data_IF_284213494030
#
_entry.id   IF_284213494030
#
_cell.length_a   1.000
_cell.length_b   1.000
_cell.length_c   1.000
_cell.angle_alpha   90.00
_cell.angle_beta   90.00
_cell.angle_gamma   90.00
#
_symmetry.space_group_name_H-M   'P 1'
#
loop_
_entity.id
_entity.type
_entity.pdbx_description
1 polymer ?
#
# COMPACT_ATOMS: atom_id res chain seq x y z
N UNK A 1 80.69 -10.51 -16.15
CA UNK A 1 79.45 -9.74 -14.97
C UNK A 1 79.71 -8.50 -15.48
N UNK A 2 77.83 -8.21 -16.11
CA UNK A 2 77.91 -7.03 -16.72
C UNK A 2 76.39 -6.82 -16.84
N UNK A 3 75.86 -6.57 -15.81
CA UNK A 3 74.42 -5.82 -15.95
C UNK A 3 73.35 -5.89 -16.91
N UNK A 4 72.21 -6.96 -15.93
CA UNK A 4 71.12 -5.98 -16.76
C UNK A 4 70.03 -6.79 -15.77
N UNK A 5 69.50 -5.40 -14.87
CA UNK A 5 68.70 -4.98 -13.73
C UNK A 5 67.37 -4.82 -14.40
N UNK A 6 66.73 -6.15 -14.56
CA UNK A 6 65.35 -5.71 -15.56
C UNK A 6 64.19 -5.26 -14.45
N UNK A 7 63.94 -3.51 -14.34
CA UNK A 7 62.99 -3.11 -13.68
C UNK A 7 61.39 -3.45 -13.79
N UNK A 8 60.96 -4.98 -13.36
CA UNK A 8 59.51 -4.98 -13.50
C UNK A 8 59.01 -3.69 -13.13
N UNK A 9 58.29 -3.01 -13.66
CA UNK A 9 57.48 -1.97 -12.38
C UNK A 9 55.76 -2.91 -12.89
N UNK A 10 55.74 -2.78 -11.70
CA UNK A 10 54.47 -3.73 -11.15
C UNK A 10 53.00 -2.58 -11.61
N UNK A 11 52.56 -2.61 -12.81
CA UNK A 11 51.27 -2.12 -12.50
C UNK A 11 50.48 -2.27 -11.26
N UNK A 12 50.54 -0.89 -10.99
CA UNK A 12 49.54 -0.57 -9.35
C UNK A 12 48.34 -1.04 -10.08
N UNK A 13 47.70 -1.76 -9.80
CA UNK A 13 46.65 -2.02 -10.21
C UNK A 13 45.30 -0.82 -9.05
N UNK A 14 45.59 -0.12 -9.66
CA UNK A 14 44.03 1.04 -8.67
C UNK A 14 43.22 0.56 -8.83
N UNK A 15 42.85 0.04 -7.35
CA UNK A 15 41.85 -0.04 -6.61
C UNK A 15 40.25 0.97 -6.70
N UNK A 16 39.51 1.18 -7.91
CA UNK A 16 38.93 1.70 -7.83
C UNK A 16 37.90 1.76 -6.45
N UNK A 17 37.81 2.24 -5.30
CA UNK A 17 37.38 1.90 -4.34
C UNK A 17 36.06 2.38 -4.73
N UNK A 18 35.39 1.59 -5.19
CA UNK A 18 34.04 2.53 -5.70
C UNK A 18 32.98 2.61 -3.89
N UNK A 19 32.97 3.20 -3.26
CA UNK A 19 32.03 3.67 -2.00
C UNK A 19 30.48 3.42 -2.40
N UNK A 20 29.83 2.46 -2.61
CA UNK A 20 28.73 1.94 -2.82
C UNK A 20 28.46 1.50 -1.41
N UNK A 21 27.14 2.00 -1.08
CA UNK A 21 26.46 2.02 0.49
C UNK A 21 26.41 0.05 0.41
N UNK A 22 27.10 0.10 1.38
CA UNK A 22 26.92 -1.84 1.63
C UNK A 22 25.72 -2.08 2.20
N UNK A 23 24.73 -3.37 1.44
CA UNK A 23 23.62 -3.49 2.19
C UNK A 23 23.83 -4.48 3.51
N UNK A 24 24.06 -4.22 4.58
CA UNK A 24 24.74 -4.89 5.89
C UNK A 24 24.09 -6.62 5.61
N UNK A 25 23.07 -6.69 5.97
CA UNK A 25 22.22 -8.38 6.07
C UNK A 25 21.41 -8.59 4.61
N UNK A 26 22.43 -8.43 3.71
CA UNK A 26 22.37 -8.64 2.33
C UNK A 26 21.32 -10.13 1.68
N UNK A 27 20.48 -10.12 1.14
CA UNK A 27 19.40 -11.29 0.49
C UNK A 27 19.04 -10.68 -0.52
N UNK A 28 19.56 -11.36 -1.68
CA UNK A 28 19.22 -11.20 -3.26
C UNK A 28 18.21 -12.33 -3.78
N UNK A 29 17.10 -11.45 -4.57
CA UNK A 29 16.25 -12.11 -5.13
C UNK A 29 15.99 -11.90 -6.52
N UNK A 30 15.82 -12.52 -7.43
CA UNK A 30 15.57 -12.83 -9.00
C UNK A 30 13.74 -12.80 -8.97
N UNK A 31 13.38 -11.63 -9.65
CA UNK A 31 11.67 -12.02 -9.51
C UNK A 31 11.68 -11.33 -11.12
N UNK A 32 10.41 -11.63 -11.51
CA UNK A 32 9.90 -11.69 -12.99
C UNK A 32 9.37 -9.88 -12.42
N UNK A 33 9.41 -8.73 -13.38
CA UNK A 33 8.97 -7.37 -13.52
C UNK A 33 9.09 -7.32 -14.54
N UNK A 34 7.61 -6.52 -15.21
CA UNK A 34 7.50 -6.58 -16.72
C UNK A 34 8.03 -4.81 -16.93
N UNK A 35 8.46 -4.77 -18.19
CA UNK A 35 8.96 -3.59 -18.30
C UNK A 35 9.51 -3.81 -19.78
N UNK A 36 9.66 -2.86 -21.05
CA UNK A 36 10.02 -2.55 -22.39
C UNK A 36 11.23 -2.11 -22.61
N UNK A 37 11.66 -1.24 -21.88
CA UNK A 37 12.51 -0.17 -22.39
C UNK A 37 13.65 0.69 -21.47
N UNK A 38 14.73 1.08 -21.40
CA UNK A 38 15.72 1.53 -20.54
C UNK A 38 15.08 2.36 -19.65
N UNK A 39 13.96 3.03 -19.84
CA UNK A 39 13.23 4.20 -18.81
C UNK A 39 12.55 3.35 -17.75
N UNK A 40 12.21 2.55 -18.10
CA UNK A 40 11.51 1.76 -17.00
C UNK A 40 12.45 0.96 -16.25
N UNK A 41 13.73 0.21 -16.52
CA UNK A 41 14.56 0.07 -15.68
C UNK A 41 14.96 1.13 -15.01
N UNK A 42 15.27 2.37 -15.09
CA UNK A 42 15.48 3.73 -14.28
C UNK A 42 14.42 3.86 -13.34
N UNK A 43 13.34 3.55 -13.88
CA UNK A 43 12.10 3.59 -13.17
C UNK A 43 12.28 2.69 -12.03
N UNK A 44 12.06 1.63 -12.10
CA UNK A 44 12.16 0.43 -11.17
C UNK A 44 13.02 0.20 -10.23
N UNK A 45 14.11 0.59 -10.70
CA UNK A 45 15.45 0.46 -9.53
C UNK A 45 15.25 1.79 -8.71
N UNK A 46 15.04 2.85 -9.35
CA UNK A 46 14.87 4.12 -8.18
C UNK A 46 13.84 3.88 -7.15
N UNK A 47 12.12 3.30 -7.94
CA UNK A 47 11.39 3.11 -6.54
C UNK A 47 11.93 1.73 -5.53
N UNK A 48 12.82 0.78 -6.33
CA UNK A 48 13.43 -0.26 -5.99
C UNK A 48 14.32 0.53 -4.41
N UNK A 49 14.87 1.37 -4.87
CA UNK A 49 15.75 1.87 -4.01
C UNK A 49 15.44 2.72 -2.69
N UNK A 50 15.69 2.27 -1.80
CA UNK A 50 16.25 2.57 -0.15
C UNK A 50 17.49 2.56 0.44
N UNK A 51 18.15 3.52 0.49
CA UNK A 51 19.45 3.56 1.23
C UNK A 51 19.51 2.74 2.52
N UNK A 52 20.41 1.79 1.86
CA UNK A 52 21.29 0.75 3.34
C UNK A 52 19.90 -0.28 3.26
N UNK A 53 18.98 -0.20 2.44
CA UNK A 53 17.73 -1.14 2.60
C UNK A 53 17.42 -2.22 1.78
N UNK A 54 16.95 -1.38 0.12
CA UNK A 54 16.90 -2.55 -0.49
C UNK A 54 17.70 -1.86 -1.80
N UNK A 55 17.91 -2.54 -2.79
CA UNK A 55 18.18 -2.24 -4.34
C UNK A 55 18.05 -2.93 -5.18
N UNK A 56 17.48 -2.63 -6.54
CA UNK A 56 17.20 -3.49 -7.16
C UNK A 56 18.14 -3.43 -9.10
N UNK A 57 18.47 -4.38 -9.60
CA UNK A 57 19.34 -4.04 -10.87
C UNK A 57 17.74 -4.94 -11.85
N UNK A 58 17.61 -4.15 -12.66
CA UNK A 58 16.19 -4.54 -13.76
C UNK A 58 17.38 -4.86 -15.38
N UNK A 59 16.63 -5.84 -15.48
CA UNK A 59 17.18 -6.32 -17.03
C UNK A 59 16.22 -6.23 -18.10
N UNK A 60 16.49 -5.36 -18.77
CA UNK A 60 15.32 -5.29 -20.16
C UNK A 60 14.94 -6.42 -20.75
N UNK A 61 16.38 -7.03 -20.96
CA UNK A 61 16.02 -8.19 -22.01
C UNK A 61 15.45 -9.76 -21.64
N UNK A 62 16.05 -10.07 -20.11
CA UNK A 62 15.72 -11.08 -19.05
C UNK A 62 13.99 -10.72 -19.04
N UNK A 63 13.62 -9.13 -18.50
CA UNK A 63 12.27 -8.80 -17.67
C UNK A 63 12.31 -9.20 -16.35
N UNK A 64 13.40 -9.09 -15.75
CA UNK A 64 13.94 -9.64 -14.06
C UNK A 64 14.31 -8.50 -13.28
N UNK A 65 14.08 -8.32 -12.41
CA UNK A 65 14.98 -7.16 -11.22
C UNK A 65 15.23 -8.78 -10.36
N UNK A 66 16.91 -7.91 -10.26
CA UNK A 66 17.95 -8.70 -9.17
C UNK A 66 17.91 -7.61 -7.62
N UNK A 67 16.74 -8.07 -7.03
CA UNK A 67 16.22 -7.74 -5.72
C UNK A 67 17.51 -8.17 -4.53
N UNK A 68 17.97 -6.98 -3.79
CA UNK A 68 18.91 -7.09 -2.97
C UNK A 68 18.38 -6.00 -1.52
N UNK A 69 18.10 -6.84 -0.56
CA UNK A 69 17.77 -6.21 0.46
C UNK A 69 18.65 -6.10 1.77
N UNK A 70 18.61 -5.23 2.63
CA UNK A 70 18.83 -5.82 4.19
C UNK A 70 17.44 -6.56 4.59
N UNK A 71 17.59 -7.87 5.11
CA UNK A 71 16.92 -8.87 5.67
C UNK A 71 16.26 -8.26 7.24
N UNK A 72 16.75 -7.63 7.59
CA UNK A 72 16.45 -7.03 9.03
C UNK A 72 15.43 -5.26 8.95
N UNK A 73 15.43 -4.98 7.75
CA UNK A 73 14.77 -3.59 7.45
C UNK A 73 14.04 -3.96 6.46
N UNK A 74 13.70 -4.97 5.78
CA UNK A 74 12.58 -4.92 4.53
C UNK A 74 12.72 -6.11 4.26
N UNK A 75 11.85 -6.59 3.39
CA UNK A 75 11.33 -8.00 2.82
C UNK A 75 11.18 -7.71 0.91
N UNK A 76 11.00 -8.82 0.08
CA UNK A 76 10.91 -8.29 -1.10
C UNK A 76 9.77 -8.01 -1.63
N UNK A 77 8.36 -8.72 -0.93
CA UNK A 77 7.42 -7.95 -0.80
C UNK A 77 7.20 -6.69 -0.87
N UNK A 78 7.70 -6.10 0.00
CA UNK A 78 7.58 -4.39 0.33
C UNK A 78 8.41 -3.81 -0.64
N UNK A 79 9.48 -4.36 -1.75
CA UNK A 79 10.29 -3.77 -2.70
C UNK A 79 8.85 -3.91 -4.03
N UNK A 80 8.46 -5.29 -4.51
CA UNK A 80 7.89 -5.49 -5.57
C UNK A 80 6.43 -4.66 -5.40
N UNK A 81 6.08 -4.08 -4.02
CA UNK A 81 4.74 -4.16 -3.64
C UNK A 81 5.06 -2.43 -4.55
N UNK A 82 6.36 -1.84 -3.94
CA UNK A 82 6.95 -0.24 -4.37
C UNK A 82 6.41 -0.17 -5.74
N UNK A 83 7.13 -1.11 -6.49
CA UNK A 83 7.25 -1.93 -8.26
C UNK A 83 6.10 -1.13 -9.07
N UNK A 84 5.03 -2.53 -7.68
CA UNK A 84 4.12 -2.54 -9.15
C UNK A 84 3.45 -0.68 -8.41
N UNK A 85 3.18 -0.01 -7.43
CA UNK A 85 2.26 1.06 -7.32
C UNK A 85 3.19 2.18 -8.16
N UNK A 86 4.54 1.95 -8.94
CA UNK A 86 5.11 2.95 -9.67
C UNK A 86 4.30 2.42 -10.70
N UNK A 87 3.30 1.22 -11.52
CA UNK A 87 2.86 1.32 -12.44
C UNK A 87 3.44 -0.33 -13.29
N UNK A 88 4.46 -1.14 -12.34
CA UNK A 88 5.38 -2.06 -13.04
C UNK A 88 4.55 -3.41 -12.57
N UNK A 89 3.74 -4.17 -13.20
CA UNK A 89 3.53 -5.63 -12.80
C UNK A 89 4.69 -6.12 -12.77
N UNK A 90 4.45 -7.69 -11.35
CA UNK A 90 5.05 -8.12 -11.19
C UNK A 90 4.49 -9.56 -10.84
N UNK A 91 5.84 -10.64 -10.64
CA UNK A 91 5.40 -11.75 -10.16
C UNK A 91 4.00 -12.77 -8.94
N UNK A 92 3.91 -11.13 -8.25
CA UNK A 92 3.29 -11.09 -6.93
C UNK A 92 2.45 -9.91 -7.18
N UNK A 93 2.63 -8.53 -7.71
CA UNK A 93 1.67 -7.63 -7.64
C UNK A 93 1.17 -7.06 -9.10
N UNK A 94 0.15 -6.89 -9.19
CA UNK A 94 -0.35 -6.38 -10.24
C UNK A 94 -0.50 -4.82 -10.28
N UNK A 95 0.49 -3.71 -10.74
CA UNK A 95 0.03 -2.51 -11.14
C UNK A 95 -1.18 -1.94 -10.59
N UNK A 96 -1.80 -0.91 -10.16
CA UNK A 96 -2.84 -0.45 -10.30
C UNK A 96 -2.84 0.14 -11.67
N UNK A 97 -4.29 -0.09 -12.28
CA UNK A 97 -4.51 0.49 -13.88
C UNK A 97 -4.38 1.86 -13.90
N UNK A 98 -4.92 2.97 -13.23
CA UNK A 98 -4.20 4.05 -13.50
C UNK A 98 -2.69 4.37 -13.22
N UNK A 99 -2.09 3.51 -12.22
CA UNK A 99 -0.75 3.84 -12.31
C UNK A 99 0.39 3.28 -13.59
N UNK A 100 -0.48 2.16 -13.82
CA UNK A 100 0.39 1.28 -15.24
C UNK A 100 -0.33 2.71 -16.79
N UNK A 101 -1.36 3.07 -16.73
CA UNK A 101 -1.70 3.74 -17.45
C UNK A 101 -0.93 5.69 -17.55
N UNK A 102 -0.42 5.50 -16.08
CA UNK A 102 0.21 6.93 -16.42
C UNK A 102 1.48 6.93 -16.64
N UNK A 103 1.88 5.80 -17.33
CA UNK A 103 3.81 5.45 -17.77
C UNK A 103 3.48 6.27 -18.95
N UNK A 104 5.09 6.81 -19.09
CA UNK A 104 5.28 6.81 -20.54
C UNK A 104 5.36 5.68 -21.48
N UNK A 105 5.04 5.90 -22.78
CA UNK A 105 4.48 5.40 -23.63
C UNK A 105 5.25 3.98 -24.10
N UNK A 106 6.50 3.81 -23.81
CA UNK A 106 7.58 2.66 -23.95
C UNK A 106 7.68 2.07 -22.66
N UNK A 107 6.59 2.09 -21.68
CA UNK A 107 6.82 1.57 -20.27
C UNK A 107 5.00 0.88 -20.41
N UNK A 108 4.11 1.52 -20.86
CA UNK A 108 3.23 0.57 -21.25
C UNK A 108 2.76 -0.61 -21.85
N UNK A 109 4.01 -1.59 -20.98
CA UNK A 109 4.19 -3.13 -22.08
C UNK A 109 3.06 -4.09 -22.06
N UNK A 110 2.62 -5.04 -22.63
CA UNK A 110 1.66 -5.85 -22.55
C UNK A 110 2.03 -7.04 -21.07
N UNK A 111 0.53 -6.56 -20.20
CA UNK A 111 0.58 -7.00 -19.11
C UNK A 111 0.53 -8.58 -19.31
N UNK A 112 1.98 -9.38 -18.69
CA UNK A 112 1.12 -10.65 -18.91
C UNK A 112 0.89 -11.28 -17.82
N UNK A 113 1.05 -10.52 -16.45
CA UNK A 113 0.37 -11.34 -15.42
C UNK A 113 -1.17 -11.04 -15.76
N UNK A 114 -1.83 -12.45 -14.96
CA UNK A 114 -3.73 -12.04 -14.99
C UNK A 114 -3.82 -11.91 -13.26
N UNK A 115 -4.78 -10.84 -13.98
CA UNK A 115 -5.76 -10.59 -12.59
C UNK A 115 -6.66 -11.55 -12.78
N UNK A 116 -6.72 -12.02 -10.92
CA UNK A 116 -8.24 -12.82 -10.71
C UNK A 116 -9.26 -11.60 -11.18
N UNK A 117 -10.23 -12.10 -12.15
CA UNK A 117 -11.04 -11.23 -12.64
C UNK A 117 -12.52 -10.03 -11.25
N UNK A 118 -11.78 -8.78 -11.36
CA UNK A 118 -12.62 -8.30 -10.85
C UNK A 118 -13.48 -7.93 -11.86
N UNK A 119 -14.80 -8.87 -11.54
CA UNK A 119 -16.53 -8.61 -12.19
C UNK A 119 -16.21 -7.02 -12.70
N UNK A 120 -16.18 -6.66 -13.90
CA UNK A 120 -15.90 -5.38 -14.41
C UNK A 120 -17.33 -4.70 -14.39
N UNK A 121 -17.58 -3.53 -13.82
CA UNK A 121 -18.67 -2.42 -14.05
C UNK A 121 -17.74 -1.06 -14.57
N UNK A 122 -18.13 -1.13 -16.30
CA UNK A 122 -17.72 -0.06 -17.16
C UNK A 122 -18.58 1.28 -16.83
N UNK A 123 -18.20 2.29 -16.90
CA UNK A 123 -18.63 3.49 -16.73
C UNK A 123 -20.02 3.13 -17.71
N UNK A 124 -21.33 3.95 -17.74
CA UNK A 124 -22.10 4.20 -18.05
C UNK A 124 -23.04 5.08 -17.37
N UNK A 125 -22.98 6.64 -17.97
CA UNK A 125 -24.39 7.22 -17.23
C UNK A 125 -25.41 7.51 -17.99
N UNK A 126 -26.66 6.72 -17.22
CA UNK A 126 -27.98 7.08 -17.46
C UNK A 126 -28.85 6.16 -17.37
N UNK A 127 -29.55 6.57 -16.48
CA UNK A 127 -31.04 5.63 -16.19
C UNK A 127 -31.50 5.18 -15.32
N UNK A 128 -32.30 5.88 -14.40
CA UNK A 128 -33.12 4.82 -13.39
C UNK A 128 -34.05 3.62 -14.15
N UNK A 129 -34.02 2.81 -12.96
CA UNK A 129 -35.67 2.13 -12.79
C UNK A 129 -35.32 1.19 -12.09
N UNK A 130 -36.12 0.63 -10.95
CA UNK A 130 -36.69 -0.15 -9.86
C UNK A 130 -36.60 -1.38 -10.27
N UNK A 131 -35.96 -2.74 -9.54
CA UNK A 131 -36.62 -3.71 -9.14
C UNK A 131 -35.73 -4.26 -8.81
N UNK A 132 -36.23 -5.36 -7.51
CA UNK A 132 -35.73 -6.07 -6.47
C UNK A 132 -36.21 -7.20 -6.40
N UNK A 133 -36.17 -8.54 -5.75
CA UNK A 133 -34.78 -8.64 -5.42
C UNK A 133 -34.19 -10.58 -5.79
N UNK A 134 -32.92 -10.85 -5.76
CA UNK A 134 -32.20 -12.39 -5.56
C UNK A 134 -32.18 -12.87 -4.31
N UNK A 135 -32.46 -13.23 -3.56
CA UNK A 135 -32.42 -13.82 -2.07
C UNK A 135 -30.52 -14.53 -1.55
N UNK A 136 -30.48 -14.09 -1.57
CA UNK A 136 -28.85 -14.51 -0.57
C UNK A 136 -29.05 -15.04 0.57
N UNK A 137 -28.80 -16.07 0.91
CA UNK A 137 -28.55 -16.75 1.89
C UNK A 137 -27.46 -15.45 3.51
N UNK A 138 -27.98 -16.10 4.50
CA UNK A 138 -27.49 -15.26 5.45
C UNK A 138 -26.36 -15.37 5.69
N UNK A 139 -25.56 -13.84 5.51
CA UNK A 139 -23.93 -14.23 5.80
C UNK A 139 -23.54 -13.89 6.76
N UNK A 140 -22.48 -14.43 7.44
CA UNK A 140 -22.48 -14.92 8.96
C UNK A 140 -21.74 -13.17 9.21
N UNK A 141 -22.55 -12.81 10.37
CA UNK A 141 -21.95 -11.27 10.24
C UNK A 141 -20.79 -11.00 10.43
N UNK A 142 -19.56 -11.62 10.64
CA UNK A 142 -18.09 -11.95 10.52
C UNK A 142 -18.06 -11.06 8.35
N UNK A 143 -18.68 -11.93 7.85
CA UNK A 143 -18.24 -11.79 6.45
C UNK A 143 -18.58 -10.10 5.75
N UNK A 144 -19.59 -9.72 6.81
CA UNK A 144 -20.69 -8.52 6.51
C UNK A 144 -19.84 -7.01 6.36
N UNK A 145 -18.80 -7.10 7.49
CA UNK A 145 -17.49 -6.29 7.36
C UNK A 145 -16.53 -6.09 7.24
N UNK A 146 -16.21 -6.98 6.12
CA UNK A 146 -15.05 -7.37 5.82
C UNK A 146 -14.49 -6.29 4.38
N UNK A 147 -15.90 -6.11 3.73
CA UNK A 147 -15.24 -4.89 2.95
C UNK A 147 -15.35 -3.38 3.52
N UNK A 148 -16.07 -3.24 4.63
CA UNK A 148 -15.74 -1.92 5.22
C UNK A 148 -14.17 -1.67 6.17
N UNK A 149 -13.83 -2.88 5.82
CA UNK A 149 -12.48 -2.80 6.90
C UNK A 149 -10.88 -2.72 5.73
N UNK A 150 -11.54 -3.69 4.55
CA UNK A 150 -10.82 -3.52 3.23
C UNK A 150 -10.64 -1.79 3.08
N UNK A 151 -11.95 -1.19 2.96
CA UNK A 151 -12.26 0.40 2.07
C UNK A 151 -11.48 1.03 3.31
N UNK A 152 -11.32 0.88 4.53
CA UNK A 152 -10.72 1.84 5.65
C UNK A 152 -9.45 1.66 5.57
N UNK A 153 -8.85 0.39 5.10
CA UNK A 153 -6.95 0.52 4.30
C UNK A 153 -6.83 0.60 3.41
N UNK A 154 -7.71 0.24 2.29
CA UNK A 154 -7.08 1.14 1.15
C UNK A 154 -7.09 2.36 1.87
N UNK A 155 -8.34 3.34 2.35
CA UNK A 155 -8.31 5.03 2.71
C UNK A 155 -6.46 5.25 3.39
N UNK A 156 -6.65 4.68 4.31
CA UNK A 156 -5.41 4.57 5.06
C UNK A 156 -3.89 4.81 4.22
N UNK A 157 -3.99 4.12 3.41
CA UNK A 157 -2.86 3.81 2.38
C UNK A 157 -3.03 4.76 0.86
N UNK A 158 -4.32 5.16 0.67
CA UNK A 158 -3.93 6.31 -0.17
C UNK A 158 -3.35 7.91 0.71
N UNK A 159 -3.63 8.01 2.17
CA UNK A 159 -3.25 9.20 2.94
C UNK A 159 -1.63 8.80 3.51
N UNK A 160 -1.36 7.87 3.92
CA UNK A 160 -0.19 7.09 3.51
C UNK A 160 0.76 7.81 2.43
N UNK A 161 0.00 7.50 0.84
CA UNK A 161 1.03 7.90 0.21
C UNK A 161 0.63 9.37 -0.69
N UNK A 162 0.20 10.72 0.38
CA UNK A 162 -0.21 11.96 -0.09
C UNK A 162 -0.47 12.16 -1.17
N UNK A 163 -2.02 10.93 -1.67
CA UNK A 163 -3.04 11.68 -2.77
C UNK A 163 -4.28 11.92 -2.94
N UNK A 164 -4.22 13.17 -2.50
CA UNK A 164 -5.46 13.61 -1.88
C UNK A 164 -7.03 13.43 -2.97
N UNK A 165 -6.69 12.85 -4.24
CA UNK A 165 -7.85 12.05 -5.26
C UNK A 165 -7.82 11.27 -4.79
N UNK A 166 -6.95 10.03 -4.60
CA UNK A 166 -7.06 8.81 -4.21
C UNK A 166 -7.43 9.08 -2.77
N UNK A 167 -7.31 9.49 -1.97
CA UNK A 167 -7.92 9.38 -0.60
C UNK A 167 -9.58 10.04 -0.66
N UNK A 168 -9.94 10.72 -1.52
CA UNK A 168 -11.27 10.93 -2.00
C UNK A 168 -12.23 9.92 -2.92
N UNK A 169 -11.41 9.07 -3.87
CA UNK A 169 -11.87 8.12 -4.01
C UNK A 169 -11.88 7.23 -3.02
N UNK A 170 -11.20 6.74 -2.14
CA UNK A 170 -11.09 5.86 -1.03
C UNK A 170 -12.36 6.11 -0.23
N UNK A 171 -12.32 7.49 0.12
CA UNK A 171 -13.34 7.22 0.89
C UNK A 171 -14.90 7.41 0.18
N UNK A 172 -14.60 7.50 -0.54
CA UNK A 172 -16.38 7.22 -1.99
C UNK A 172 -16.18 5.58 -1.59
N UNK A 173 -15.59 4.82 -1.40
CA UNK A 173 -15.51 3.59 -1.42
C UNK A 173 -15.89 3.17 -0.20
N UNK A 174 -15.41 3.45 0.76
CA UNK A 174 -15.69 3.13 2.15
C UNK A 174 -16.99 3.48 2.65
N UNK A 175 -17.30 4.77 2.08
CA UNK A 175 -18.66 5.13 2.11
C UNK A 175 -19.90 4.09 1.63
N UNK A 176 -19.46 3.87 0.68
CA UNK A 176 -20.70 3.09 -0.55
C UNK A 176 -20.59 1.42 0.74
N UNK A 177 -19.34 0.90 1.11
CA UNK A 177 -18.92 -0.29 1.62
C UNK A 177 -19.77 0.09 3.02
N UNK A 178 -19.88 1.13 3.20
CA UNK A 178 -20.51 1.54 5.01
C UNK A 178 -21.88 1.10 4.50
N UNK A 179 -22.70 2.02 3.58
CA UNK A 179 -23.73 1.93 3.37
C UNK A 179 -24.56 0.37 2.52
N UNK A 180 -23.92 -0.16 2.48
CA UNK A 180 -24.19 -1.94 2.34
C UNK A 180 -24.43 -2.97 3.30
N UNK A 181 -23.87 -2.66 4.42
CA UNK A 181 -24.31 -3.19 5.44
C UNK A 181 -25.65 -3.30 6.01
N UNK A 182 -26.36 -4.36 5.85
CA UNK A 182 -27.31 -5.09 5.95
C UNK A 182 -27.42 -4.89 7.90
N UNK A 183 -27.74 -3.63 8.58
CA UNK A 183 -27.96 -3.49 9.97
C UNK A 183 -28.56 -5.31 10.64
N UNK A 184 -29.53 -5.73 9.53
CA UNK A 184 -30.20 -7.23 10.49
C UNK A 184 -29.32 -8.50 10.36
N UNK A 185 -27.98 -7.72 9.12
CA UNK A 185 -26.92 -9.34 9.58
C UNK A 185 -25.84 -9.12 10.53
N UNK A 186 -25.92 -7.83 11.56
CA UNK A 186 -24.67 -7.31 12.71
C UNK A 186 -26.14 -8.35 13.60
N UNK A 187 -24.87 -8.28 14.74
CA UNK A 187 -25.11 -8.94 15.98
C UNK A 187 -26.11 -7.89 16.62
N UNK A 188 -27.22 -8.16 17.16
CA UNK A 188 -27.70 -7.84 18.33
C UNK A 188 -26.80 -7.17 19.58
N UNK A 189 -25.86 -7.62 19.67
CA UNK A 189 -24.48 -7.17 20.66
C UNK A 189 -23.63 -5.94 19.72
N UNK A 190 -23.79 -5.96 18.86
CA UNK A 190 -23.09 -4.92 18.08
C UNK A 190 -24.19 -3.59 17.61
N UNK A 191 -25.37 -3.88 17.76
CA UNK A 191 -26.51 -2.87 17.35
C UNK A 191 -26.34 -1.49 18.10
N UNK A 192 -26.02 -1.54 19.23
CA UNK A 192 -25.80 -0.33 19.94
C UNK A 192 -23.86 0.57 19.36
N UNK A 193 -23.03 -0.31 19.24
CA UNK A 193 -21.59 0.08 18.96
C UNK A 193 -21.97 0.56 17.39
N UNK A 194 -22.51 -0.57 16.84
CA UNK A 194 -22.64 -0.30 15.06
C UNK A 194 -23.48 0.77 14.94
N UNK A 195 -24.80 1.69 15.63
CA UNK A 195 -25.49 2.36 14.72
C UNK A 195 -24.50 3.58 14.88
N UNK A 196 -24.24 3.80 16.50
CA UNK A 196 -23.53 5.22 16.24
C UNK A 196 -22.23 5.14 15.75
N UNK A 197 -21.56 4.01 15.78
CA UNK A 197 -20.30 3.60 14.79
C UNK A 197 -20.32 4.11 13.16
N UNK A 198 -21.41 3.88 12.96
CA UNK A 198 -21.61 3.80 11.33
C UNK A 198 -22.01 4.92 10.79
N UNK A 199 -23.23 6.17 11.87
CA UNK A 199 -23.16 7.07 11.36
C UNK A 199 -21.73 8.13 11.89
N UNK A 200 -21.13 7.87 12.93
CA UNK A 200 -19.80 8.56 12.77
C UNK A 200 -18.91 8.40 11.17
N UNK A 201 -18.69 7.31 11.14
CA UNK A 201 -17.62 6.68 10.01
C UNK A 201 -18.88 7.35 8.74
N UNK A 202 -20.05 7.39 8.35
CA UNK A 202 -19.92 8.03 7.22
C UNK A 202 -20.40 9.51 7.11
N UNK A 203 -20.16 10.31 7.81
CA UNK A 203 -20.13 11.72 8.12
C UNK A 203 -18.83 11.71 7.86
N UNK A 204 -17.64 11.26 8.91
CA UNK A 204 -16.48 11.66 8.15
C UNK A 204 -15.76 11.08 7.34
N UNK A 205 -16.38 10.22 6.94
CA UNK A 205 -15.66 9.66 5.32
C UNK A 205 -16.28 10.57 3.95
N UNK A 206 -17.67 11.14 4.55
CA UNK A 206 -18.28 12.03 3.65
C UNK A 206 -17.09 13.23 3.31
N UNK A 207 -16.95 14.18 4.70
CA UNK A 207 -16.01 15.04 4.89
C UNK A 207 -14.30 14.86 3.94
N UNK A 208 -13.69 13.60 4.20
CA UNK A 208 -12.52 13.13 3.05
C UNK A 208 -13.28 13.31 1.73
N UNK A 209 -14.06 12.63 1.54
CA UNK A 209 -14.65 12.57 0.00
C UNK A 209 -14.86 13.75 -0.48
N UNK A 210 -15.37 14.72 0.09
CA UNK A 210 -16.04 15.77 -0.86
C UNK A 210 -14.37 17.05 0.05
N UNK A 211 -13.47 16.62 0.04
CA UNK A 211 -12.29 18.02 -0.11
C UNK A 211 -10.96 17.34 -0.83
N UNK A 212 -10.32 18.40 -1.36
CA UNK A 212 -8.95 17.80 -1.83
C UNK A 212 -7.58 18.22 -1.58
N UNK A 213 -8.20 19.14 -0.01
CA UNK A 213 -7.08 19.32 0.75
C UNK A 213 -6.87 18.36 1.71
N UNK A 214 -5.93 17.64 1.66
CA UNK A 214 -4.69 16.97 2.42
C UNK A 214 -5.42 16.64 4.06
N UNK A 215 -4.65 18.04 4.30
CA UNK A 215 -4.45 18.41 5.63
C UNK A 215 -5.92 17.99 6.42
N UNK A 216 -7.16 18.76 5.73
CA UNK A 216 -8.07 18.19 6.11
C UNK A 216 -8.88 16.89 5.79
N UNK A 217 -8.42 16.49 4.73
CA UNK A 217 -8.82 14.57 4.82
C UNK A 217 -7.98 13.78 6.08
N UNK A 218 -7.15 14.30 6.81
CA UNK A 218 -5.93 13.53 7.57
C UNK A 218 -6.58 13.92 8.86
N UNK A 219 -7.37 14.79 8.99
CA UNK A 219 -7.82 15.44 10.23
C UNK A 219 -8.69 14.55 10.41
N UNK A 220 -9.95 14.77 9.57
CA UNK A 220 -10.98 13.91 9.07
C UNK A 220 -10.72 12.30 9.43
N UNK A 221 -9.36 12.17 8.65
CA UNK A 221 -9.05 10.16 9.42
C UNK A 221 -9.04 10.57 10.66
N UNK A 222 -8.08 11.08 11.04
CA UNK A 222 -7.95 10.72 12.58
C UNK A 222 -9.59 10.59 13.18
N UNK A 223 -10.41 11.48 13.59
CA UNK A 223 -11.56 11.04 13.65
C UNK A 223 -12.49 9.92 13.48
N UNK A 224 -11.93 9.44 12.20
CA UNK A 224 -12.58 8.47 11.63
C UNK A 224 -12.16 6.94 12.47
N UNK A 225 -10.94 6.85 12.85
CA UNK A 225 -9.76 5.86 13.50
C UNK A 225 -11.19 5.35 14.42
N UNK A 226 -11.09 5.96 15.45
CA UNK A 226 -12.22 5.95 16.95
C UNK A 226 -13.28 4.95 16.61
N UNK A 227 -14.18 5.32 15.98
CA UNK A 227 -15.70 4.49 15.40
C UNK A 227 -15.15 3.10 14.73
N UNK A 228 -13.99 3.09 13.53
CA UNK A 228 -13.55 2.30 13.11
C UNK A 228 -13.06 0.96 14.08
N UNK A 229 -11.76 1.34 15.00
CA UNK A 229 -11.35 0.41 15.86
C UNK A 229 -12.53 0.29 17.44
N UNK A 230 -13.78 0.84 17.44
CA UNK A 230 -15.05 0.08 18.03
C UNK A 230 -15.22 -0.93 17.57
N UNK A 231 -15.69 -0.84 16.01
CA UNK A 231 -16.15 -2.08 14.88
C UNK A 231 -15.56 -3.37 15.11
N UNK A 232 -13.83 -2.85 14.78
CA UNK A 232 -12.54 -4.11 14.71
C UNK A 232 -12.80 -5.09 16.17
N UNK A 233 -12.49 -4.03 17.35
CA UNK A 233 -12.60 -4.69 18.34
C UNK A 233 -14.08 -5.88 19.26
N UNK A 234 -15.22 -4.97 18.14
CA UNK A 234 -16.59 -5.71 18.36
C UNK A 234 -16.91 -7.32 17.63
N UNK A 235 -15.54 -6.94 16.41
CA UNK A 235 -15.67 -8.25 15.69
C UNK A 235 -14.28 -8.37 15.02
N UNK A 236 -13.32 -9.01 16.20
CA UNK A 236 -11.98 -8.97 15.39
C UNK A 236 -11.42 -10.07 14.38
N UNK A 237 -10.88 -9.93 13.32
CA UNK A 237 -10.27 -10.42 12.27
C UNK A 237 -9.78 -11.82 12.75
N UNK A 238 -9.83 -12.74 11.41
CA UNK A 238 -8.77 -13.83 11.86
C UNK A 238 -7.00 -13.06 11.66
N UNK A 239 -6.75 -12.78 10.67
CA UNK A 239 -5.67 -11.68 11.29
C UNK A 239 -5.42 -10.73 12.12
N UNK A 240 -4.16 -10.80 12.74
CA UNK A 240 -4.00 -9.35 13.69
C UNK A 240 -4.17 -7.93 12.94
N UNK A 241 -4.31 -7.05 13.44
CA UNK A 241 -4.77 -5.43 13.63
C UNK A 241 -4.09 -4.74 14.45
N UNK A 242 -3.41 -3.84 14.13
CA UNK A 242 -2.48 -3.16 15.15
C UNK A 242 -3.36 -1.57 15.34
N UNK A 243 -3.45 -1.34 16.07
CA UNK A 243 -3.84 0.29 17.02
C UNK A 243 -2.69 0.78 16.50
N UNK A 244 -2.11 1.51 15.78
CA UNK A 244 -0.84 2.23 15.56
C UNK A 244 -0.75 3.98 16.39
N UNK A 245 0.09 4.65 17.11
CA UNK A 245 -0.41 5.31 17.58
C UNK A 245 1.10 6.58 16.95
N UNK A 246 0.79 7.89 16.22
CA UNK A 246 1.65 9.08 16.51
C UNK A 246 1.22 9.71 17.38
N UNK A 247 2.56 10.51 18.59
CA UNK A 247 2.37 11.23 19.45
C UNK A 247 2.30 12.70 19.04
N UNK A 248 2.92 13.19 17.72
CA UNK A 248 3.07 14.62 17.12
C UNK A 248 1.62 14.65 16.12
N UNK A 249 0.73 14.10 15.66
CA UNK A 249 -0.16 14.98 14.98
C UNK A 249 -1.25 15.06 16.09
N UNK A 250 -1.97 16.70 15.57
CA UNK A 250 -2.73 17.37 16.76
C UNK A 250 -2.68 16.78 17.95
N UNK A 251 -1.68 16.50 18.88
CA UNK A 251 -1.10 16.34 20.80
C UNK A 251 -1.19 14.95 20.71
N UNK A 252 -1.62 14.36 19.38
CA UNK A 252 -2.31 12.70 19.55
C UNK A 252 -3.02 11.85 18.74
N UNK A 253 -2.29 11.21 17.53
CA UNK A 253 -3.59 10.56 17.21
C UNK A 253 -3.13 8.54 16.52
N UNK A 254 -4.52 8.31 16.61
CA UNK A 254 -4.48 6.76 16.34
C UNK A 254 -4.81 6.48 14.83
N UNK A 255 -4.50 4.95 14.40
CA UNK A 255 -4.81 4.19 13.36
C UNK A 255 -5.04 3.14 13.37
N UNK A 256 -5.72 2.14 12.57
CA UNK A 256 -5.68 0.73 11.99
C UNK A 256 -4.22 0.52 11.43
N UNK A 257 -3.80 -0.53 11.12
CA UNK A 257 -3.01 -0.98 10.38
C UNK A 257 -2.96 -2.59 10.20
N UNK A 258 -2.84 -3.06 9.21
CA UNK A 258 -3.01 -4.83 9.07
C UNK A 258 -1.75 -5.18 9.38
N UNK A 259 -0.23 -4.45 8.82
CA UNK A 259 1.08 -4.26 8.84
C UNK A 259 1.84 -3.91 10.35
N UNK A 260 2.41 -5.01 10.51
CA UNK A 260 3.33 -4.38 12.06
C UNK A 260 4.48 -2.84 11.75
N UNK A 261 4.51 -3.31 10.59
CA UNK A 261 5.47 -1.84 10.14
C UNK A 261 4.51 -0.76 10.09
N UNK A 262 5.07 0.26 10.81
CA UNK A 262 4.68 1.62 10.74
C UNK A 262 4.58 1.94 9.63
N UNK A 263 3.09 2.95 8.87
CA UNK A 263 3.36 3.59 7.94
C UNK A 263 2.12 4.83 8.14
N UNK A 264 2.69 5.69 8.73
CA UNK A 264 2.04 6.68 9.07
C UNK A 264 1.24 7.84 8.55
N UNK A 265 -0.05 7.62 8.12
CA UNK A 265 -0.78 8.43 7.45
C UNK A 265 -0.86 9.69 7.65
N UNK A 266 -0.58 10.10 8.65
CA UNK A 266 -0.73 12.10 8.74
C UNK A 266 0.32 13.06 8.30
N UNK A 267 1.52 12.04 7.91
CA UNK A 267 2.63 12.68 7.81
C UNK A 267 2.99 12.24 5.77
N UNK A 268 2.33 11.16 5.95
CA UNK A 268 2.97 10.50 4.81
C UNK A 268 4.62 10.18 4.79
N UNK A 269 5.24 10.83 3.71
CA UNK A 269 6.44 10.41 3.18
C UNK A 269 7.65 10.65 4.17
N UNK A 270 7.32 12.34 4.96
CA UNK A 270 7.86 13.43 5.91
C UNK A 270 8.46 12.42 7.05
N UNK A 271 6.91 11.01 7.15
CA UNK A 271 7.68 10.59 8.68
C UNK A 271 6.83 9.20 8.51
N UNK A 272 7.41 8.37 7.61
CA UNK A 272 6.76 7.20 7.19
C UNK A 272 6.58 6.67 8.20
N UNK A 273 7.79 6.36 8.79
CA UNK A 273 8.26 5.36 10.29
C UNK A 273 7.57 5.61 11.41
N UNK A 274 6.98 6.99 11.36
CA UNK A 274 6.36 7.72 13.00
C UNK A 274 5.92 7.06 13.66
N UNK A 275 5.95 6.72 14.61
CA UNK A 275 4.49 6.07 15.71
C UNK A 275 5.17 4.70 16.47
N UNK A 276 4.35 4.00 16.74
CA UNK A 276 4.31 2.99 17.60
C UNK A 276 3.25 2.16 17.37
N UNK A 277 3.20 1.07 17.64
CA UNK A 277 1.96 -0.23 17.83
C UNK A 277 1.75 0.67 19.02
N UNK A 278 0.48 0.71 19.13
CA UNK A 278 -0.36 0.59 20.83
C UNK A 278 -1.26 -0.75 21.31
N UNK A 279 -1.86 -0.90 20.31
CA UNK A 279 -2.46 -2.49 20.69
C UNK A 279 -2.44 -3.23 19.75
N UNK A 280 -2.37 -4.58 20.16
CA UNK A 280 -2.58 -5.95 18.65
C UNK A 280 -3.95 -6.66 19.26
N UNK A 281 -4.78 -6.16 18.09
CA UNK A 281 -6.53 -6.70 18.07
C UNK A 281 -6.15 -8.22 17.54
N UNK A 282 -6.69 -8.98 18.13
CA UNK A 282 -6.72 -10.94 17.29
C UNK A 282 -8.15 -11.07 17.65
N UNK A 283 -8.84 -12.06 17.44
CA UNK A 283 -9.81 -12.63 17.20
C UNK A 283 -9.68 -13.87 18.97
#
# INVERSE_FOLDING_TARGET
MRTLLSLIALPALLVFSSCSAQIKNAQTSTVRVDGDCPMCEKTIEKVAYVKGEAEADWDVDAKTARITIDSTRTDVDAVLQRIAQAGYDNERYLAPDAAYAGLPGCCQYERSFKRKPLATAAADHSGHAHDAPATAAPQAAGEVLGPVFDAYFDLKDALVSSRCLDAQARAKDLSAAVTNVKMEALDPDIHTVGCRGMELISNTVAMIAGTSDLDKQRKAFAELTEPMFALVKARPTATPIYLDHCPMYEGGADWLSRDKAIRNPFYGAQMMNCGSVKETIVK
#
